data_IF_354564773099
#
_entry.id   IF_354564773099
#
_cell.length_a   1.000
_cell.length_b   1.000
_cell.length_c   1.000
_cell.angle_alpha   90.00
_cell.angle_beta   90.00
_cell.angle_gamma   90.00
#
_symmetry.space_group_name_H-M   'P 1'
#
loop_
_entity.id
_entity.type
_entity.pdbx_description
1 polymer ?
#
# COMPACT_ATOMS: atom_id res chain seq x y z
N UNK A 1 -2.51 -22.60 13.84
CA UNK A 1 -1.16 -22.96 15.37
C UNK A 1 -0.85 -21.49 15.93
N UNK A 2 -0.28 -20.55 15.24
CA UNK A 2 0.31 -19.27 15.77
C UNK A 2 -0.16 -18.76 17.27
N UNK A 3 -1.24 -18.64 17.54
CA UNK A 3 -2.11 -18.41 18.70
C UNK A 3 -2.10 -18.98 19.88
N UNK A 4 -2.46 -20.12 19.96
CA UNK A 4 -1.94 -21.21 20.80
C UNK A 4 -0.21 -21.42 21.26
N UNK A 5 0.18 -21.50 20.34
CA UNK A 5 1.95 -21.52 20.82
C UNK A 5 2.22 -20.29 21.60
N UNK A 6 1.72 -19.25 21.64
CA UNK A 6 2.02 -17.69 22.04
C UNK A 6 1.15 -18.10 23.12
N UNK A 7 0.52 -19.23 23.60
CA UNK A 7 -0.13 -18.99 25.00
C UNK A 7 -1.03 -18.79 25.15
N UNK A 8 -1.99 -18.18 23.93
CA UNK A 8 -3.70 -17.42 23.91
C UNK A 8 -4.75 -18.47 24.10
N UNK A 9 -5.70 -18.82 24.84
CA UNK A 9 -6.34 -19.81 24.69
C UNK A 9 -7.26 -19.07 23.28
N UNK A 10 -8.08 -20.42 22.72
CA UNK A 10 -8.87 -20.44 21.35
C UNK A 10 -9.95 -20.98 21.45
N UNK A 11 -10.66 -20.08 21.83
CA UNK A 11 -12.42 -21.30 21.09
C UNK A 11 -12.71 -20.70 19.44
N UNK A 12 -13.34 -21.61 18.69
CA UNK A 12 -13.72 -21.72 17.64
C UNK A 12 -15.04 -22.44 17.33
N UNK A 13 -15.72 -21.56 17.33
CA UNK A 13 -17.21 -21.41 16.91
C UNK A 13 -17.74 -21.74 15.47
N UNK A 14 -18.08 -22.91 15.15
CA UNK A 14 -18.21 -22.94 13.33
C UNK A 14 -20.12 -23.21 13.30
N UNK A 15 -20.64 -22.27 12.64
CA UNK A 15 -22.20 -21.70 12.38
C UNK A 15 -22.14 -22.67 10.96
N UNK A 16 -23.56 -22.95 10.71
CA UNK A 16 -24.49 -23.42 9.57
C UNK A 16 -25.02 -22.25 9.50
N UNK A 17 -25.22 -21.96 7.57
CA UNK A 17 -25.75 -21.26 7.19
C UNK A 17 -27.69 -21.49 8.13
N UNK A 18 -28.13 -19.76 8.35
CA UNK A 18 -29.76 -20.19 8.66
C UNK A 18 -30.28 -19.69 7.26
N UNK A 19 -31.76 -20.53 7.48
CA UNK A 19 -32.43 -20.95 6.59
C UNK A 19 -32.36 -19.98 5.60
N UNK A 20 -32.37 -20.32 4.17
CA UNK A 20 -31.82 -19.32 2.79
C UNK A 20 -31.00 -18.76 2.89
N UNK A 21 -29.68 -18.55 3.49
CA UNK A 21 -28.51 -18.57 3.49
C UNK A 21 -27.21 -19.71 3.19
N UNK A 22 -26.47 -18.80 2.42
CA UNK A 22 -25.07 -20.03 1.98
C UNK A 22 -23.82 -20.08 2.88
N UNK A 23 -23.87 -19.18 3.95
CA UNK A 23 -22.63 -18.63 4.45
C UNK A 23 -22.23 -19.58 5.51
N UNK A 24 -21.89 -20.64 5.78
CA UNK A 24 -20.69 -21.04 6.47
C UNK A 24 -19.76 -19.72 6.80
N UNK A 25 -19.80 -20.01 8.39
CA UNK A 25 -18.65 -18.86 8.90
C UNK A 25 -18.43 -19.49 10.27
N UNK A 26 -17.04 -18.87 10.84
CA UNK A 26 -16.79 -19.34 12.00
C UNK A 26 -16.68 -17.95 12.70
N UNK A 27 -16.73 -18.59 14.12
CA UNK A 27 -16.55 -17.36 15.39
C UNK A 27 -14.90 -17.78 16.12
N UNK A 28 -14.43 -17.14 16.00
CA UNK A 28 -12.51 -17.39 16.50
C UNK A 28 -12.44 -16.28 18.06
N UNK A 29 -13.21 -17.27 18.68
CA UNK A 29 -12.74 -16.17 20.38
C UNK A 29 -11.08 -16.43 21.11
N UNK A 30 -10.55 -15.30 21.51
CA UNK A 30 -8.96 -15.35 21.90
C UNK A 30 -9.15 -14.64 22.76
N UNK A 31 -8.42 -15.56 23.61
CA UNK A 31 -8.28 -14.81 24.78
C UNK A 31 -6.94 -13.79 24.90
N UNK A 32 -7.27 -12.36 25.32
CA UNK A 32 -6.63 -11.06 25.57
C UNK A 32 -5.07 -11.54 26.23
N UNK A 33 -5.22 -12.11 27.48
CA UNK A 33 -3.74 -12.61 27.83
C UNK A 33 -3.57 -14.11 27.87
N UNK A 34 -2.27 -14.23 27.95
CA UNK A 34 -1.71 -15.64 27.80
C UNK A 34 -1.78 -16.33 29.09
N UNK A 35 -2.06 -17.81 28.63
CA UNK A 35 -2.26 -18.54 30.43
C UNK A 35 -0.30 -18.79 30.50
N UNK A 36 -0.46 -19.09 31.68
CA UNK A 36 0.61 -19.75 32.53
C UNK A 36 0.85 -21.09 32.25
N UNK A 37 2.38 -21.75 32.17
CA UNK A 37 2.52 -23.26 31.91
C UNK A 37 1.72 -24.21 32.69
N UNK A 38 1.31 -23.85 33.44
CA UNK A 38 0.06 -24.47 34.31
C UNK A 38 -1.42 -24.78 34.08
N UNK A 39 -1.60 -23.45 32.85
CA UNK A 39 -2.65 -23.70 32.08
C UNK A 39 -3.92 -23.18 33.26
N UNK A 40 -3.59 -23.04 34.48
CA UNK A 40 -5.44 -22.85 35.41
C UNK A 40 -4.85 -20.99 35.72
N UNK A 41 -3.79 -19.86 35.31
CA UNK A 41 -3.95 -19.22 35.85
C UNK A 41 -3.59 -17.94 34.15
N UNK A 42 -3.99 -16.76 34.49
CA UNK A 42 -3.40 -16.37 33.04
C UNK A 42 -2.09 -14.95 33.58
N UNK A 43 -1.38 -14.71 32.37
CA UNK A 43 -0.53 -13.87 32.35
C UNK A 43 -0.71 -13.07 32.13
N UNK A 44 0.72 -11.79 31.63
CA UNK A 44 0.42 -10.51 31.02
C UNK A 44 -0.68 -10.51 29.31
N UNK A 45 -0.86 -9.37 29.26
CA UNK A 45 -2.27 -9.01 28.11
C UNK A 45 -0.90 -9.26 26.98
N UNK A 46 -1.40 -10.04 25.97
CA UNK A 46 -0.64 -10.34 24.78
C UNK A 46 -0.56 -9.13 23.88
N UNK A 47 -0.13 -7.94 24.47
CA UNK A 47 -0.26 -6.95 23.70
C UNK A 47 0.73 -6.80 22.39
N UNK A 48 1.88 -7.82 22.44
CA UNK A 48 2.91 -7.79 21.22
C UNK A 48 2.09 -8.44 20.42
N UNK A 49 1.03 -8.94 20.15
CA UNK A 49 0.39 -9.77 19.16
C UNK A 49 -0.66 -8.68 18.78
N UNK A 50 -0.76 -7.52 19.28
CA UNK A 50 -2.13 -6.91 18.92
C UNK A 50 -1.52 -6.15 17.79
N UNK A 51 -2.37 -5.67 16.64
CA UNK A 51 -1.90 -4.75 15.63
C UNK A 51 -1.66 -3.65 16.24
N UNK A 52 -0.45 -3.05 16.20
CA UNK A 52 -0.14 -1.37 16.55
C UNK A 52 -1.29 -0.85 16.27
N UNK A 53 -1.24 0.43 16.97
CA UNK A 53 -2.03 1.60 16.76
C UNK A 53 -1.17 2.96 16.65
N UNK A 54 -1.34 3.52 15.42
CA UNK A 54 -0.67 5.14 15.41
C UNK A 54 -1.44 5.71 15.47
N UNK A 55 -1.60 7.31 16.07
CA UNK A 55 -2.25 8.32 16.08
C UNK A 55 -1.44 9.29 15.30
N UNK A 56 -1.99 9.62 13.72
CA UNK A 56 -1.48 10.95 13.24
C UNK A 56 -2.48 11.47 13.11
N UNK A 57 -2.35 13.19 13.66
CA UNK A 57 -3.49 14.09 13.43
C UNK A 57 -4.79 13.71 14.27
N UNK A 58 -4.66 13.12 15.87
CA UNK A 58 -6.10 12.73 15.80
C UNK A 58 -6.14 11.42 15.48
N UNK A 59 -6.15 11.07 14.32
CA UNK A 59 -6.58 9.97 13.77
C UNK A 59 -6.10 8.28 13.71
N UNK A 60 -6.28 7.50 14.40
CA UNK A 60 -6.46 6.59 15.12
C UNK A 60 -5.80 5.67 13.65
N UNK A 61 -5.04 5.05 13.29
CA UNK A 61 -4.63 4.15 12.18
C UNK A 61 -3.81 2.91 12.61
N UNK A 62 -3.90 1.62 12.02
CA UNK A 62 -3.79 0.43 12.53
C UNK A 62 -2.26 0.47 11.60
N UNK A 63 -0.86 0.22 12.21
CA UNK A 63 0.31 -0.07 11.57
C UNK A 63 -0.55 -1.57 11.27
N UNK A 64 0.09 -1.60 9.68
CA UNK A 64 -0.29 -3.41 9.40
C UNK A 64 0.92 -3.53 9.83
N UNK A 65 0.94 -4.73 10.82
CA UNK A 65 1.38 -5.65 10.64
C UNK A 65 2.02 -6.52 9.14
N UNK A 66 3.05 -7.24 9.22
CA UNK A 66 4.45 -7.05 7.71
C UNK A 66 2.91 -8.96 6.99
N UNK A 67 2.21 -9.17 8.01
CA UNK A 67 1.22 -10.21 7.71
C UNK A 67 -0.05 -10.14 8.25
N UNK A 68 -0.98 -9.51 8.00
CA UNK A 68 -2.10 -9.72 7.92
C UNK A 68 -2.94 -11.16 8.60
N UNK A 69 -3.71 -11.28 9.21
CA UNK A 69 -4.23 -12.65 9.47
C UNK A 69 -5.04 -13.08 8.41
N UNK A 70 -5.64 -12.26 7.67
CA UNK A 70 -6.83 -12.48 6.50
C UNK A 70 -5.50 -12.91 5.22
N UNK A 71 -4.41 -12.48 5.22
CA UNK A 71 -3.90 -12.91 3.83
C UNK A 71 -3.35 -14.62 4.58
N UNK A 72 -2.78 -14.85 5.57
CA UNK A 72 -2.68 -16.05 5.74
C UNK A 72 -3.42 -17.34 5.93
N UNK A 73 -4.89 -16.92 6.32
CA UNK A 73 -6.12 -17.43 6.28
C UNK A 73 -6.41 -17.78 4.99
N UNK A 74 -6.34 -16.71 3.40
CA UNK A 74 -6.67 -17.30 2.81
C UNK A 74 -5.43 -18.18 2.19
N UNK A 75 -4.48 -18.00 2.90
CA UNK A 75 -3.40 -18.85 2.01
C UNK A 75 -3.71 -20.43 2.37
N UNK A 76 -3.94 -20.38 3.86
CA UNK A 76 -4.53 -21.91 4.74
C UNK A 76 -5.91 -22.44 3.58
N UNK A 77 -6.42 -21.51 3.39
CA UNK A 77 -7.83 -21.89 2.48
C UNK A 77 -7.52 -22.74 1.03
N UNK A 78 -7.03 -22.01 0.18
CA UNK A 78 -6.14 -22.43 -0.77
C UNK A 78 -5.80 -23.70 -0.84
N UNK A 79 -4.41 -23.48 0.35
CA UNK A 79 -4.56 -24.81 0.00
C UNK A 79 -5.27 -26.26 0.54
N UNK A 80 -5.74 -25.93 1.62
CA UNK A 80 -6.92 -26.67 1.76
C UNK A 80 -7.77 -27.47 0.10
N UNK A 81 -8.54 -26.01 -0.28
CA UNK A 81 -8.93 -26.48 -1.31
C UNK A 81 -7.93 -27.26 -2.39
N UNK A 82 -6.38 -26.94 -2.81
CA UNK A 82 -5.75 -27.51 -3.74
C UNK A 82 -5.90 -29.45 -3.17
N UNK A 83 -6.05 -29.25 -1.61
CA UNK A 83 -5.81 -30.83 -1.27
C UNK A 83 -6.83 -31.48 -1.50
N UNK A 84 -8.07 -30.76 -1.93
CA UNK A 84 -9.49 -31.19 -2.35
C UNK A 84 -9.73 -31.54 -3.78
N UNK A 85 -8.18 -31.38 -4.59
CA UNK A 85 -8.59 -31.61 -6.00
C UNK A 85 -9.92 -30.22 -6.23
N UNK A 86 -10.03 -29.21 -5.33
CA UNK A 86 -10.76 -28.08 -6.05
C UNK A 86 -9.84 -26.98 -6.40
N UNK A 87 -10.84 -26.26 -7.48
CA UNK A 87 -10.51 -25.08 -8.17
C UNK A 87 -10.79 -23.84 -7.75
N UNK A 88 -11.74 -23.74 -7.10
CA UNK A 88 -11.87 -22.75 -5.80
C UNK A 88 -11.12 -22.09 -5.49
N UNK A 89 -10.87 -20.88 -5.62
CA UNK A 89 -9.45 -19.65 -4.57
C UNK A 89 -10.06 -18.65 -4.02
N UNK A 90 -9.73 -18.57 -2.59
CA UNK A 90 -9.96 -17.24 -1.97
C UNK A 90 -9.47 -15.86 -2.80
N UNK A 91 -10.23 -15.41 -3.38
CA UNK A 91 -9.45 -13.79 -4.09
C UNK A 91 -8.88 -12.93 -3.28
N UNK A 92 -8.36 -12.30 -3.75
CA UNK A 92 -7.41 -11.16 -3.49
C UNK A 92 -8.30 -10.11 -2.41
N UNK A 93 -8.23 -9.28 -1.64
CA UNK A 93 -8.55 -7.73 -1.46
C UNK A 93 -9.05 -6.83 -2.63
N UNK A 94 -9.90 -6.66 -3.10
CA UNK A 94 -10.21 -6.02 -4.28
C UNK A 94 -9.61 -4.41 -3.73
N UNK A 95 -9.25 -3.60 -4.91
CA UNK A 95 -8.55 -2.41 -4.74
C UNK A 95 -10.17 -1.13 -4.87
N UNK A 96 -11.60 -1.82 -5.36
CA UNK A 96 -12.40 -1.26 -5.54
C UNK A 96 -13.20 -1.11 -3.78
N UNK A 97 -13.63 -0.29 -3.52
CA UNK A 97 -14.09 0.17 -2.34
C UNK A 97 -15.34 -0.56 -2.34
N UNK A 98 -15.81 -1.43 -1.66
CA UNK A 98 -16.98 -1.77 -1.45
C UNK A 98 -18.22 -1.09 -0.43
N UNK A 99 -19.31 -0.45 -0.71
CA UNK A 99 -20.19 0.02 0.27
C UNK A 99 -20.67 -1.65 0.87
N UNK A 100 -20.81 -1.13 2.83
CA UNK A 100 -20.95 -2.53 3.44
C UNK A 100 -22.49 -3.20 3.05
N UNK A 101 -22.10 -4.51 2.54
CA UNK A 101 -23.87 -4.77 2.87
C UNK A 101 -24.44 -4.97 4.31
N UNK A 102 -25.09 -4.77 4.68
CA UNK A 102 -25.95 -4.83 5.91
C UNK A 102 -26.56 -6.13 5.99
N UNK A 103 -27.41 -6.19 7.01
CA UNK A 103 -27.75 -7.95 7.93
C UNK A 103 -29.21 -8.32 6.91
N UNK A 104 -29.00 -9.40 6.59
CA UNK A 104 -29.98 -10.17 5.52
C UNK A 104 -31.45 -9.79 5.90
N UNK A 105 -31.90 -9.27 7.08
CA UNK A 105 -32.89 -9.17 7.06
C UNK A 105 -33.64 -7.74 6.09
N UNK A 106 -32.36 -7.25 5.99
CA UNK A 106 -32.68 -5.67 5.73
C UNK A 106 -32.11 -5.94 4.28
N UNK A 107 -31.49 -6.67 3.72
CA UNK A 107 -31.28 -7.22 2.21
C UNK A 107 -32.86 -6.85 1.08
N UNK A 108 -33.49 -7.95 1.67
CA UNK A 108 -34.86 -8.10 0.56
C UNK A 108 -35.62 -6.63 0.44
N UNK A 109 -35.03 -5.49 1.18
CA UNK A 109 -35.47 -4.18 0.44
C UNK A 109 -34.62 -3.15 0.10
N UNK A 110 -33.59 -3.10 0.17
CA UNK A 110 -31.98 -3.09 -0.32
C UNK A 110 -31.30 -3.53 -0.61
N UNK A 111 -30.94 -4.24 -2.18
CA UNK A 111 -30.32 -5.16 -2.82
C UNK A 111 -29.19 -3.67 -3.51
N UNK A 112 -29.45 -2.42 -3.58
CA UNK A 112 -28.95 -1.15 -4.28
C UNK A 112 -27.63 -1.38 -3.78
N UNK A 113 -27.13 -1.81 -2.49
CA UNK A 113 -25.39 -1.72 -2.20
C UNK A 113 -24.93 -2.69 -2.91
N UNK A 114 -25.48 -4.14 -2.82
CA UNK A 114 -24.88 -5.28 -3.74
C UNK A 114 -24.63 -4.93 -4.91
N UNK A 115 -26.05 -4.35 -6.06
CA UNK A 115 -25.83 -4.27 -6.99
C UNK A 115 -24.85 -3.10 -7.28
N UNK A 116 -25.00 -2.17 -6.71
CA UNK A 116 -23.51 -0.75 -6.90
C UNK A 116 -22.12 -1.47 -6.84
N UNK A 117 -22.16 -2.12 -5.79
CA UNK A 117 -20.76 -3.08 -5.99
C UNK A 117 -20.31 -3.88 -7.14
N UNK A 118 -21.12 -4.54 -7.73
CA UNK A 118 -21.05 -5.06 -8.70
C UNK A 118 -21.34 -4.55 -9.72
N UNK A 119 -21.51 -3.39 -10.21
CA UNK A 119 -21.74 -2.00 -11.07
C UNK A 119 -20.16 -1.38 -10.82
N UNK A 120 -19.96 -1.46 -9.82
CA UNK A 120 -18.47 -0.81 -9.51
C UNK A 120 -17.12 -1.83 -9.98
N UNK A 121 -17.61 -3.33 -9.50
CA UNK A 121 -16.21 -4.02 -9.89
C UNK A 121 -16.30 -4.06 -11.64
N UNK A 122 -17.46 -4.41 -12.25
CA UNK A 122 -17.81 -4.57 -13.84
C UNK A 122 -16.80 -3.07 -14.31
N UNK A 123 -17.39 -1.72 -13.99
CA UNK A 123 -17.04 -0.73 -14.70
C UNK A 123 -14.90 -0.35 -14.58
N UNK A 124 -14.93 -1.18 -13.32
CA UNK A 124 -13.51 -1.17 -12.73
C UNK A 124 -12.72 -2.47 -13.81
N UNK A 125 -13.55 -3.35 -13.68
CA UNK A 125 -13.09 -4.17 -15.18
C UNK A 125 -12.78 -4.01 -16.33
N UNK A 126 -13.90 -3.27 -16.78
CA UNK A 126 -13.75 -2.62 -18.34
C UNK A 126 -12.27 -2.05 -18.26
N UNK A 127 -12.56 -0.90 -17.25
CA UNK A 127 -11.01 0.11 -17.24
C UNK A 127 -9.70 -0.63 -17.44
N UNK A 128 -9.98 -1.62 -16.11
CA UNK A 128 -8.18 -2.61 -16.30
C UNK A 128 -8.17 -3.33 -17.36
N UNK A 129 -9.04 -3.89 -18.61
CA UNK A 129 -8.70 -4.25 -19.40
C UNK A 129 -7.70 -3.27 -20.70
N UNK A 130 -7.18 -1.71 -20.34
CA UNK A 130 -6.67 -0.81 -21.32
C UNK A 130 -4.94 -0.77 -20.41
N UNK A 131 -4.15 -1.32 -21.54
CA UNK A 131 -2.58 -0.99 -20.85
C UNK A 131 -2.22 0.37 -20.32
N UNK A 132 -3.11 1.37 -21.15
CA UNK A 132 -2.49 2.48 -20.35
C UNK A 132 -3.34 3.24 -19.37
N UNK A 133 -4.56 2.75 -19.34
CA UNK A 133 -4.99 2.78 -17.95
C UNK A 133 -4.25 2.25 -16.47
N UNK A 134 -3.78 1.05 -16.95
CA UNK A 134 -3.13 0.34 -16.26
C UNK A 134 -1.56 0.76 -15.38
N UNK A 135 -1.21 1.44 -16.81
CA UNK A 135 0.37 2.40 -16.70
C UNK A 135 -0.34 3.80 -16.03
N UNK A 136 -1.07 4.42 -16.40
CA UNK A 136 -1.51 5.72 -15.36
C UNK A 136 -2.23 5.30 -13.97
N UNK A 137 -2.40 3.99 -13.84
CA UNK A 137 -2.99 3.92 -12.57
C UNK A 137 -1.68 3.88 -11.49
N UNK A 138 -0.67 3.06 -12.54
CA UNK A 138 0.17 2.74 -11.14
C UNK A 138 0.96 4.03 -11.19
N UNK A 139 1.40 4.84 -12.68
CA UNK A 139 1.93 6.09 -13.06
C UNK A 139 1.66 7.05 -11.53
N UNK A 140 -0.08 7.03 -11.39
CA UNK A 140 -0.05 8.32 -10.31
C UNK A 140 0.09 8.22 -9.17
N UNK A 141 0.74 6.80 -8.82
CA UNK A 141 1.63 6.48 -6.94
C UNK A 141 2.92 5.80 -7.08
N UNK A 142 3.18 6.00 -7.86
CA UNK A 142 5.02 5.43 -8.26
C UNK A 142 5.54 5.75 -9.42
N UNK A 143 6.45 6.59 -9.38
CA UNK A 143 7.20 7.02 -10.36
C UNK A 143 8.76 5.93 -10.81
N UNK A 144 8.40 4.54 -10.12
CA UNK A 144 9.33 3.68 -10.50
C UNK A 144 8.37 2.67 -9.83
N UNK A 145 8.53 1.58 -11.02
CA UNK A 145 7.59 -0.01 -10.75
C UNK A 145 8.17 -1.05 -10.68
N UNK A 146 7.58 -1.83 -10.52
CA UNK A 146 8.09 -3.15 -10.62
C UNK A 146 6.97 -3.97 -11.76
N UNK A 147 7.40 -5.19 -12.59
CA UNK A 147 6.30 -6.08 -12.90
C UNK A 147 5.20 -6.75 -12.04
N UNK A 148 5.68 -7.00 -10.85
CA UNK A 148 5.19 -7.15 -9.38
C UNK A 148 3.63 -6.32 -8.71
N UNK A 149 4.32 -4.72 -9.26
CA UNK A 149 3.05 -3.83 -9.17
C UNK A 149 1.56 -4.01 -10.27
N UNK A 150 2.25 -4.42 -11.66
CA UNK A 150 1.63 -4.44 -12.76
C UNK A 150 0.55 -5.35 -12.02
N UNK A 151 0.88 -6.40 -11.65
CA UNK A 151 0.55 -8.12 -11.71
C UNK A 151 -0.58 -7.46 -10.32
N UNK A 152 -0.45 -6.85 -9.59
CA UNK A 152 -0.94 -6.01 -8.46
C UNK A 152 -2.02 -5.10 -8.90
N UNK A 153 -1.78 -4.47 -9.97
CA UNK A 153 -3.12 -3.80 -10.48
C UNK A 153 -3.92 -4.27 -10.94
N UNK A 154 -3.48 -5.45 -11.67
CA UNK A 154 -4.81 -6.03 -12.65
C UNK A 154 -5.66 -7.90 -11.53
N UNK A 155 -5.23 -7.74 -10.25
CA UNK A 155 -5.35 -8.44 -9.29
C UNK A 155 -6.79 -8.53 -9.57
N UNK A 156 -7.84 -7.67 -9.65
CA UNK A 156 -9.16 -7.84 -9.77
C UNK A 156 -9.66 -8.97 -10.87
N UNK A 157 -8.78 -9.01 -11.49
CA UNK A 157 -8.92 -9.83 -13.04
C UNK A 157 -9.12 -11.10 -12.22
N UNK A 158 -10.23 -12.10 -12.58
CA UNK A 158 -10.27 -13.23 -11.92
C UNK A 158 -8.79 -14.02 -12.27
N UNK A 159 -8.22 -14.97 -11.36
CA UNK A 159 -7.79 -15.93 -11.06
C UNK A 159 -7.84 -17.13 -12.87
N UNK A 160 -9.12 -17.70 -13.09
CA UNK A 160 -8.82 -18.01 -14.04
C UNK A 160 -8.35 -17.76 -15.53
N UNK A 161 -8.39 -16.69 -15.21
CA UNK A 161 -8.25 -16.08 -17.01
C UNK A 161 -6.23 -15.68 -17.51
N UNK A 162 -5.91 -16.69 -16.38
CA UNK A 162 -4.50 -16.21 -16.68
C UNK A 162 -3.83 -15.81 -17.20
N UNK A 163 -4.17 -16.31 -18.82
CA UNK A 163 -3.45 -16.30 -19.75
C UNK A 163 -3.77 -14.33 -20.08
N UNK A 164 -5.11 -14.54 -19.58
CA UNK A 164 -5.30 -12.71 -20.05
C UNK A 164 -4.98 -12.09 -19.20
N UNK A 165 -4.29 -11.95 -18.05
CA UNK A 165 -3.47 -11.69 -17.14
C UNK A 165 -1.99 -11.63 -17.58
N UNK A 166 -1.54 -12.25 -17.78
CA UNK A 166 0.10 -12.63 -18.42
C UNK A 166 0.00 -11.58 -19.67
N UNK A 167 -1.20 -11.52 -20.72
CA UNK A 167 -1.34 -10.57 -21.89
C UNK A 167 -1.12 -9.48 -21.60
N UNK A 168 -1.80 -8.92 -21.01
CA UNK A 168 -2.26 -7.41 -20.23
C UNK A 168 -0.38 -7.55 -19.91
N UNK A 169 -0.02 -7.98 -18.96
CA UNK A 169 1.28 -7.54 -18.18
C UNK A 169 2.47 -7.35 -19.12
N UNK A 170 2.27 -8.45 -20.90
CA UNK A 170 3.03 -8.08 -21.50
C UNK A 170 2.49 -6.79 -22.52
N UNK A 171 1.73 -6.79 -22.63
CA UNK A 171 0.84 -5.61 -23.22
C UNK A 171 1.61 -4.27 -22.75
N UNK A 172 1.53 -4.23 -21.32
CA UNK A 172 1.88 -2.75 -20.63
C UNK A 172 3.45 -2.94 -20.85
N UNK A 173 4.15 -3.97 -20.56
CA UNK A 173 5.50 -3.99 -20.26
C UNK A 173 6.13 -3.55 -21.95
N UNK A 174 5.44 -4.00 -22.97
CA UNK A 174 5.58 -4.00 -24.22
C UNK A 174 5.51 -2.08 -24.85
N UNK A 175 4.92 -1.76 -24.37
CA UNK A 175 4.45 -0.60 -24.44
C UNK A 175 5.50 0.77 -24.22
N UNK A 176 5.35 1.48 -25.65
CA UNK A 176 6.97 2.78 -26.09
C UNK A 176 6.66 3.41 -24.88
N UNK A 177 5.72 3.45 -23.88
CA UNK A 177 5.75 4.68 -22.74
C UNK A 177 6.62 3.89 -21.48
N UNK A 178 6.92 2.53 -21.58
CA UNK A 178 7.37 2.09 -20.26
C UNK A 178 9.01 1.96 -20.72
N UNK A 179 9.31 2.37 -20.16
CA UNK A 179 11.35 2.61 -20.06
C UNK A 179 11.70 1.66 -18.75
N UNK A 180 12.68 0.58 -19.25
CA UNK A 180 13.45 -0.50 -18.45
C UNK A 180 14.72 0.39 -17.42
N UNK A 181 14.55 0.50 -16.11
CA UNK A 181 15.67 1.00 -16.28
C UNK A 181 17.22 0.17 -15.63
N UNK A 182 17.96 0.59 -15.99
CA UNK A 182 19.64 -0.18 -15.70
C UNK A 182 20.14 0.19 -15.05
N UNK A 183 21.04 -0.59 -14.01
CA UNK A 183 22.30 -0.11 -13.37
C UNK A 183 23.55 0.55 -14.24
N UNK A 184 24.75 1.19 -13.39
CA UNK A 184 25.44 2.01 -14.37
C UNK A 184 26.36 1.06 -15.20
N UNK A 185 26.48 -0.44 -14.90
CA UNK A 185 27.15 -1.45 -14.86
C UNK A 185 26.16 -1.99 -16.58
N UNK A 186 24.96 -1.10 -16.78
CA UNK A 186 24.22 -2.03 -17.96
C UNK A 186 23.42 -2.98 -17.65
N UNK A 187 22.93 -3.60 -16.60
CA UNK A 187 22.33 -4.68 -15.64
C UNK A 187 20.90 -4.55 -15.96
N UNK A 188 20.23 -5.51 -16.25
CA UNK A 188 18.64 -5.11 -15.95
C UNK A 188 18.05 -4.58 -14.18
N UNK A 189 18.39 -3.61 -13.54
CA UNK A 189 17.40 -3.39 -12.46
C UNK A 189 15.75 -3.79 -12.43
N UNK A 190 16.01 -4.93 -13.09
CA UNK A 190 13.94 -4.97 -12.75
C UNK A 190 13.48 -4.49 -12.81
N UNK A 191 13.61 -3.00 -13.04
CA UNK A 191 12.36 -1.90 -12.51
C UNK A 191 11.88 -1.13 -13.60
N UNK A 192 11.00 -0.26 -13.56
CA UNK A 192 10.27 0.48 -15.11
C UNK A 192 9.85 1.97 -14.40
N UNK A 193 9.91 2.23 -15.36
CA UNK A 193 9.69 3.70 -14.66
C UNK A 193 8.65 4.08 -16.20
N UNK A 194 7.57 5.44 -16.68
CA UNK A 194 7.42 5.81 -18.10
C UNK A 194 8.13 7.62 -18.32
N UNK A 195 7.94 7.30 -19.45
CA UNK A 195 8.60 7.90 -20.60
C UNK A 195 8.21 9.81 -19.95
N UNK A 196 7.30 10.00 -19.46
CA UNK A 196 6.43 10.75 -19.32
C UNK A 196 7.04 11.28 -17.51
N UNK A 197 7.03 10.57 -16.66
CA UNK A 197 7.78 10.38 -15.31
C UNK A 197 9.34 10.93 -15.67
N UNK A 198 10.04 10.19 -16.56
CA UNK A 198 11.50 10.89 -17.12
C UNK A 198 11.82 12.01 -17.49
N UNK A 199 10.82 12.43 -18.29
CA UNK A 199 10.87 13.90 -19.10
C UNK A 199 10.85 14.90 -17.94
N UNK A 200 9.82 14.50 -17.47
CA UNK A 200 9.56 15.62 -15.89
C UNK A 200 10.71 15.30 -14.80
N UNK A 201 11.41 14.18 -14.80
CA UNK A 201 12.89 14.71 -13.95
C UNK A 201 13.78 15.16 -14.57
N UNK A 202 14.21 14.91 -15.95
CA UNK A 202 14.70 15.59 -16.86
C UNK A 202 14.71 17.33 -16.59
N UNK A 203 13.29 17.67 -16.66
CA UNK A 203 12.83 19.04 -16.75
C UNK A 203 13.42 19.67 -14.87
N UNK A 204 12.78 19.10 -14.22
CA UNK A 204 13.41 19.26 -12.66
C UNK A 204 14.82 19.49 -12.81
N UNK A 205 15.72 18.78 -13.41
CA UNK A 205 17.42 18.87 -13.25
C UNK A 205 17.93 20.35 -14.33
N UNK A 206 16.96 20.08 -15.13
CA UNK A 206 17.39 21.86 -16.05
C UNK A 206 16.77 22.46 -14.96
N UNK A 207 15.79 22.65 -14.55
CA UNK A 207 15.57 23.43 -13.36
C UNK A 207 16.31 24.43 -12.81
N UNK A 208 16.66 23.29 -11.85
CA UNK A 208 17.71 23.04 -10.67
C UNK A 208 18.98 23.80 -11.08
N UNK A 209 19.89 23.05 -12.34
CA UNK A 209 20.54 24.30 -12.59
C UNK A 209 20.55 24.83 -13.08
N UNK A 210 19.25 25.63 -14.38
CA UNK A 210 19.53 26.70 -14.31
C UNK A 210 19.21 27.93 -13.34
N UNK A 211 18.60 27.65 -12.10
CA UNK A 211 18.64 28.13 -10.87
C UNK A 211 19.77 28.49 -10.03
N UNK A 212 21.08 27.14 -9.90
CA UNK A 212 22.07 26.85 -9.61
C UNK A 212 22.92 28.30 -10.46
N UNK A 213 23.35 28.02 -11.85
CA UNK A 213 23.62 28.57 -12.88
C UNK A 213 23.10 30.42 -12.25
N UNK A 214 22.03 30.78 -12.05
CA UNK A 214 21.44 31.92 -12.21
C UNK A 214 21.81 32.61 -10.92
N UNK A 215 21.78 32.01 -10.10
CA UNK A 215 22.21 31.76 -8.19
C UNK A 215 23.99 32.16 -7.98
N UNK A 216 24.41 33.13 -8.52
CA UNK A 216 25.86 33.13 -8.20
C UNK A 216 26.12 32.55 -6.53
N UNK A 217 25.91 31.94 -5.89
CA UNK A 217 26.48 31.51 -4.44
C UNK A 217 27.82 31.88 -4.38
N UNK A 218 28.56 32.48 -5.75
CA UNK A 218 30.34 33.43 -5.08
C UNK A 218 29.93 33.96 -3.69
N UNK A 219 28.43 34.31 -3.47
CA UNK A 219 28.09 35.35 -1.95
C UNK A 219 27.47 34.78 -0.78
N UNK A 220 27.58 33.76 -0.66
CA UNK A 220 27.21 32.86 0.35
C UNK A 220 27.90 33.80 1.78
N UNK A 221 29.38 34.30 1.21
CA UNK A 221 29.74 35.20 2.81
C UNK A 221 29.24 36.49 2.62
N UNK A 222 28.29 37.12 2.05
CA UNK A 222 27.79 38.37 1.73
C UNK A 222 26.39 38.00 2.50
N UNK A 223 25.81 36.86 2.42
CA UNK A 223 24.53 36.55 2.90
C UNK A 223 24.24 36.76 4.21
N UNK A 224 25.81 36.16 4.95
CA UNK A 224 25.86 37.23 6.68
C UNK A 224 25.99 38.25 6.87
N UNK A 225 25.92 39.00 6.37
CA UNK A 225 26.06 40.44 5.81
C UNK A 225 24.68 41.04 6.20
N UNK A 226 24.09 40.22 5.00
CA UNK A 226 22.68 40.95 4.64
C UNK A 226 21.65 40.51 5.46
N UNK A 227 21.55 39.39 6.28
CA UNK A 227 20.73 38.75 7.08
C UNK A 227 21.05 39.93 8.62
N UNK A 228 22.37 40.60 9.12
CA UNK A 228 22.89 41.50 10.08
C UNK A 228 22.04 42.74 9.62
N UNK A 229 21.79 43.07 8.55
CA UNK A 229 21.24 44.37 7.67
C UNK A 229 19.73 44.02 7.73
N UNK A 230 19.11 43.20 8.17
CA UNK A 230 17.68 42.98 7.60
C UNK A 230 17.21 43.57 9.01
N UNK A 231 16.13 45.14 8.93
CA UNK A 231 16.07 45.87 10.10
C UNK A 231 14.31 45.33 10.26
N UNK A 232 13.37 44.63 9.58
CA UNK A 232 12.21 44.05 9.36
C UNK A 232 11.73 42.79 9.94
N UNK A 233 12.90 42.12 11.00
CA UNK A 233 13.28 41.06 11.51
C UNK A 233 13.39 41.21 12.82
N UNK A 234 12.52 40.34 13.49
CA UNK A 234 13.18 40.21 14.75
C UNK A 234 14.57 39.32 14.95
N UNK A 235 15.04 39.16 16.52
CA UNK A 235 16.31 38.43 16.65
C UNK A 235 15.91 36.79 16.71
N UNK A 236 15.32 36.31 16.91
CA UNK A 236 14.86 34.86 16.62
C UNK A 236 14.72 34.48 15.40
N UNK A 237 13.90 35.32 14.52
CA UNK A 237 14.03 35.42 12.72
C UNK A 237 15.31 35.35 12.17
N UNK A 238 16.12 36.39 12.74
CA UNK A 238 17.76 36.28 11.82
C UNK A 238 18.61 34.74 12.95
N UNK A 239 18.11 34.81 14.06
CA UNK A 239 18.61 33.33 14.27
C UNK A 239 18.16 31.91 13.79
N UNK A 240 16.95 31.97 13.25
CA UNK A 240 16.44 30.95 12.35
C UNK A 240 17.32 30.84 11.26
N UNK A 241 17.17 32.05 10.47
CA UNK A 241 17.59 32.70 8.95
C UNK A 241 19.18 31.99 9.35
N UNK A 242 19.46 31.93 10.23
CA UNK A 242 21.17 31.63 10.43
C UNK A 242 21.27 30.52 10.46
N UNK A 243 20.63 29.74 11.09
CA UNK A 243 21.06 28.14 11.59
C UNK A 243 20.28 27.22 10.22
N UNK A 244 19.20 27.89 9.26
CA UNK A 244 18.99 26.98 8.31
C UNK A 244 19.97 27.26 7.09
N UNK A 245 20.88 28.55 7.11
CA UNK A 245 21.92 28.65 6.12
C UNK A 245 22.86 27.91 6.81
N UNK A 246 23.52 27.98 7.97
CA UNK A 246 24.85 27.27 8.47
C UNK A 246 24.66 25.69 8.23
N UNK A 247 23.10 25.03 8.23
CA UNK A 247 22.76 23.34 7.78
C UNK A 247 23.43 23.21 6.22
N UNK A 248 22.97 24.19 5.46
CA UNK A 248 22.91 24.23 4.27
C UNK A 248 24.85 24.27 3.51
N UNK A 249 25.65 24.73 4.57
CA UNK A 249 26.77 24.63 4.37
C UNK A 249 27.36 23.38 4.73
N UNK A 250 26.95 22.74 5.68
CA UNK A 250 27.67 21.64 6.36
C UNK A 250 27.42 20.66 5.05
N UNK A 251 26.56 20.64 4.36
CA UNK A 251 26.30 19.30 3.58
C UNK A 251 27.07 19.42 2.14
N UNK A 252 27.51 20.66 1.64
CA UNK A 252 28.63 21.01 0.68
C UNK A 252 29.88 20.51 0.88
N UNK A 253 30.32 20.45 1.56
CA UNK A 253 31.57 20.35 2.08
C UNK A 253 31.91 18.46 2.66
N UNK A 254 30.68 18.17 2.73
CA UNK A 254 30.87 16.11 2.66
C UNK A 254 30.75 15.54 1.46
#
# INVERSE_FOLDING_TARGET
MELVQNGLGVQIDIHKPHTGDKNWHAHILVTTRRFKENGEELRAKAVDLEPKFRTVNGKKFVIQDSEMIHEKVKEIINAFFAKLGLSNRVDEISAVPQKHIGPTRIRSLINEAANENELRKEANLKIIKDADVITDSITHYKSIFTKHDIEKAIKDIPYSAEAERELLVQQVLSSNRILELYHDDGESSKYFTTSEVRNEETRIIRIANKINDQVYYNDIYNLKSDIEGLTNVSEEQKQALRHIFCLALVELES
#
